data_IF_735343225204
#
_entry.id   IF_735343225204
#
_cell.length_a   1.000
_cell.length_b   1.000
_cell.length_c   1.000
_cell.angle_alpha   90.00
_cell.angle_beta   90.00
_cell.angle_gamma   90.00
#
_symmetry.space_group_name_H-M   'P 1'
#
loop_
_entity.id
_entity.type
_entity.pdbx_description
1 polymer ?
#
# COMPACT_ATOMS: atom_id res chain seq x y z
N UNK A 1 -46.23 -32.49 -22.69
CA UNK A 1 -45.07 -32.32 -22.06
C UNK A 1 -43.84 -32.09 -22.67
N UNK A 2 -43.24 -30.96 -22.46
CA UNK A 2 -42.03 -31.07 -23.37
C UNK A 2 -41.30 -29.47 -22.99
N UNK A 3 -41.28 -28.40 -21.66
CA UNK A 3 -40.81 -27.66 -21.52
C UNK A 3 -39.73 -27.96 -20.24
N UNK A 4 -39.97 -28.72 -19.64
CA UNK A 4 -39.12 -29.14 -18.16
C UNK A 4 -37.93 -29.50 -18.11
N UNK A 5 -38.08 -29.83 -19.36
CA UNK A 5 -36.56 -30.50 -19.15
C UNK A 5 -35.45 -29.33 -19.86
N UNK A 6 -35.96 -28.42 -20.44
CA UNK A 6 -35.27 -26.93 -20.91
C UNK A 6 -34.98 -26.22 -19.90
N UNK A 7 -35.70 -26.08 -18.92
CA UNK A 7 -35.67 -25.02 -17.68
C UNK A 7 -34.50 -25.51 -16.85
N UNK A 8 -33.89 -26.57 -16.85
CA UNK A 8 -33.03 -27.40 -15.94
C UNK A 8 -31.51 -26.67 -16.91
N UNK A 9 -31.00 -27.00 -17.81
CA UNK A 9 -29.84 -26.56 -18.57
C UNK A 9 -30.22 -24.75 -18.40
N UNK A 10 -30.91 -24.24 -18.56
CA UNK A 10 -31.11 -22.91 -19.06
C UNK A 10 -31.08 -22.03 -17.72
N UNK A 11 -31.12 -22.61 -16.65
CA UNK A 11 -30.87 -22.39 -15.29
C UNK A 11 -29.69 -22.40 -14.55
N UNK A 12 -29.12 -23.62 -15.36
CA UNK A 12 -27.39 -23.79 -14.93
C UNK A 12 -26.92 -22.66 -15.75
N UNK A 13 -27.10 -22.37 -16.51
CA UNK A 13 -26.27 -21.67 -17.65
C UNK A 13 -26.46 -20.24 -17.54
N UNK A 14 -27.81 -19.80 -17.18
CA UNK A 14 -28.52 -18.27 -16.20
C UNK A 14 -27.39 -18.04 -14.76
N UNK A 15 -27.43 -19.63 -14.35
CA UNK A 15 -26.79 -19.17 -13.23
C UNK A 15 -25.35 -18.90 -12.95
N UNK A 16 -24.17 -19.72 -14.45
CA UNK A 16 -23.07 -19.22 -14.39
C UNK A 16 -22.73 -18.16 -14.65
N UNK A 17 -23.49 -16.90 -15.24
CA UNK A 17 -23.20 -15.45 -15.86
C UNK A 17 -23.57 -14.56 -14.98
N UNK A 18 -24.38 -15.18 -13.47
CA UNK A 18 -23.99 -14.00 -12.21
C UNK A 18 -22.69 -14.37 -11.68
N UNK A 19 -22.07 -15.18 -11.70
CA UNK A 19 -20.46 -15.25 -11.44
C UNK A 19 -20.16 -13.49 -12.33
N UNK A 20 -19.77 -12.32 -11.87
CA UNK A 20 -19.32 -11.18 -12.17
C UNK A 20 -17.43 -11.33 -11.71
N UNK A 21 -16.71 -11.88 -12.09
CA UNK A 21 -15.28 -11.81 -11.78
C UNK A 21 -14.88 -10.41 -11.16
N UNK A 22 -15.18 -10.09 -9.69
CA UNK A 22 -14.46 -8.81 -9.47
C UNK A 22 -13.14 -8.80 -9.43
N UNK A 23 -13.05 -7.42 -10.35
CA UNK A 23 -11.19 -6.56 -11.09
C UNK A 23 -10.26 -8.02 -10.62
N UNK A 24 -9.92 -8.78 -11.52
CA UNK A 24 -8.82 -9.25 -11.88
C UNK A 24 -7.65 -8.05 -12.60
N UNK A 25 -7.20 -7.09 -11.82
CA UNK A 25 -6.04 -6.04 -12.29
C UNK A 25 -4.66 -7.00 -11.67
N UNK A 26 -4.52 -7.94 -13.24
CA UNK A 26 -3.27 -7.89 -13.65
C UNK A 26 -2.64 -6.77 -14.47
N UNK A 27 -2.06 -5.96 -13.72
CA UNK A 27 -1.60 -4.41 -13.31
C UNK A 27 -0.37 -4.99 -15.12
N UNK A 28 -0.90 -4.22 -16.12
CA UNK A 28 -0.06 -3.92 -17.41
C UNK A 28 0.53 -2.60 -17.08
N UNK A 29 1.58 -2.63 -15.89
CA UNK A 29 2.07 -1.53 -16.40
C UNK A 29 2.97 -0.99 -17.45
N UNK A 30 2.98 0.48 -17.94
CA UNK A 30 3.57 1.06 -19.15
C UNK A 30 5.19 0.74 -18.62
N UNK A 31 5.93 0.26 -19.20
CA UNK A 31 7.38 0.40 -19.56
C UNK A 31 7.69 1.67 -19.94
N UNK A 32 7.96 1.78 -17.91
CA UNK A 32 8.55 3.51 -18.09
C UNK A 32 10.18 3.54 -17.99
N UNK A 33 10.69 4.07 -18.58
CA UNK A 33 12.33 4.25 -18.31
C UNK A 33 12.36 4.93 -16.54
N UNK A 34 13.56 4.94 -15.75
CA UNK A 34 13.93 5.30 -14.87
C UNK A 34 13.72 6.94 -14.57
N UNK A 35 14.06 7.80 -15.91
CA UNK A 35 13.86 9.42 -15.89
C UNK A 35 12.64 9.62 -15.71
N UNK A 36 12.00 8.73 -16.34
CA UNK A 36 10.18 8.61 -16.32
C UNK A 36 9.44 8.42 -15.25
N UNK A 37 9.79 7.52 -14.62
CA UNK A 37 9.21 7.26 -13.14
C UNK A 37 10.36 9.07 -12.31
N UNK A 38 10.59 9.34 -12.47
CA UNK A 38 11.57 10.02 -11.23
C UNK A 38 10.30 11.41 -11.76
N UNK A 39 10.31 11.76 -13.08
CA UNK A 39 9.73 12.81 -13.53
C UNK A 39 8.54 12.65 -12.94
N UNK A 40 7.51 11.54 -13.10
CA UNK A 40 5.89 11.45 -13.27
C UNK A 40 5.56 11.79 -11.49
N UNK A 41 6.77 10.88 -10.54
CA UNK A 41 6.87 11.67 -9.32
C UNK A 41 6.65 12.86 -8.58
N UNK A 42 5.74 13.14 -7.73
CA UNK A 42 6.16 14.37 -6.86
C UNK A 42 7.38 13.95 -5.99
N UNK A 43 7.59 13.36 -5.30
CA UNK A 43 8.81 12.73 -4.62
C UNK A 43 9.36 11.33 -4.58
N UNK A 44 10.52 11.62 -4.32
CA UNK A 44 11.55 10.07 -4.68
C UNK A 44 12.39 9.92 -3.69
N UNK A 45 12.36 9.40 -3.07
CA UNK A 45 13.51 9.21 -1.90
C UNK A 45 13.20 7.45 -1.27
N UNK A 46 14.41 7.36 -0.56
CA UNK A 46 15.30 6.14 0.08
C UNK A 46 14.36 6.13 1.79
N UNK A 47 13.90 5.49 2.33
CA UNK A 47 13.03 5.69 4.03
C UNK A 47 13.18 3.92 4.12
N UNK A 48 12.62 3.91 5.55
CA UNK A 48 12.17 2.62 6.57
C UNK A 48 10.64 2.78 6.49
N UNK A 49 10.00 2.11 6.32
CA UNK A 49 8.34 2.05 6.75
C UNK A 49 8.64 1.47 8.18
N UNK A 50 7.94 2.44 9.24
CA UNK A 50 8.19 2.45 10.46
C UNK A 50 6.88 2.31 11.06
N UNK A 51 5.38 2.70 10.06
CA UNK A 51 4.08 1.78 10.51
C UNK A 51 3.28 1.44 8.85
N UNK A 52 2.21 0.38 9.27
CA UNK A 52 1.28 0.51 8.24
C UNK A 52 0.02 0.58 9.35
N UNK A 53 -1.18 1.40 8.52
CA UNK A 53 -2.69 1.31 8.86
C UNK A 53 -3.53 1.12 7.64
N UNK A 54 -4.48 -0.20 7.70
CA UNK A 54 -5.57 -0.04 6.89
C UNK A 54 -6.72 1.05 7.65
N UNK A 55 -7.16 1.56 6.64
CA UNK A 55 -8.18 2.57 7.01
C UNK A 55 -9.96 2.17 7.40
N UNK A 56 -10.50 2.18 7.77
CA UNK A 56 -12.15 1.52 8.22
C UNK A 56 -12.55 1.47 6.50
N UNK A 57 -13.42 0.37 6.24
CA UNK A 57 -14.12 0.57 4.96
C UNK A 57 -15.22 -0.24 5.46
N UNK A 58 -16.23 0.42 4.47
CA UNK A 58 -17.52 -0.37 4.54
C UNK A 58 -17.56 -1.81 4.31
N UNK A 59 -17.74 -2.81 4.37
CA UNK A 59 -18.53 -4.38 4.51
C UNK A 59 -19.00 -4.05 2.82
N UNK A 60 -20.04 -3.56 2.44
CA UNK A 60 -20.31 -4.22 0.73
C UNK A 60 -19.47 -2.96 0.24
N UNK A 61 -18.72 -1.90 0.41
CA UNK A 61 -17.84 -1.39 -0.45
C UNK A 61 -16.45 -1.70 -1.18
N UNK A 62 -15.51 -1.17 -1.48
CA UNK A 62 -14.33 -1.50 -1.91
C UNK A 62 -13.42 -1.57 -0.85
N UNK A 63 -12.29 -2.75 -0.77
CA UNK A 63 -11.02 -2.99 -0.03
C UNK A 63 -10.67 -1.45 0.50
N UNK A 64 -10.41 -0.63 0.94
CA UNK A 64 -10.07 0.54 1.87
C UNK A 64 -8.25 -0.01 1.37
N UNK A 65 -7.22 1.08 1.36
CA UNK A 65 -6.54 1.63 0.51
C UNK A 65 -5.45 1.27 2.21
N UNK A 66 -4.20 1.17 2.12
CA UNK A 66 -3.20 0.95 3.19
C UNK A 66 -2.51 1.97 3.01
N UNK A 67 -1.93 2.84 4.22
CA UNK A 67 -1.17 4.03 4.68
C UNK A 67 -0.02 3.51 5.20
N UNK A 68 1.25 3.56 4.40
CA UNK A 68 2.37 3.22 5.20
C UNK A 68 3.30 4.74 5.50
N UNK A 69 3.22 4.95 6.72
CA UNK A 69 4.30 5.60 7.51
C UNK A 69 5.69 5.14 7.19
N UNK A 70 6.47 6.22 6.30
CA UNK A 70 7.85 6.38 6.21
C UNK A 70 8.53 6.98 7.12
N UNK A 71 10.08 6.63 7.05
CA UNK A 71 11.20 7.92 7.77
C UNK A 71 12.15 7.83 6.87
N UNK A 72 11.93 8.80 5.83
CA UNK A 72 12.95 8.96 4.91
C UNK A 72 13.82 9.24 5.05
N UNK A 73 15.10 8.46 4.70
CA UNK A 73 17.02 8.92 5.03
C UNK A 73 17.57 9.62 3.66
N UNK A 74 16.93 9.63 2.70
CA UNK A 74 17.56 10.29 1.61
C UNK A 74 16.84 10.56 0.51
N UNK A 75 16.89 11.91 -0.21
CA UNK A 75 16.06 12.36 -0.84
C UNK A 75 16.31 12.99 -1.96
N UNK A 76 16.28 12.18 -3.42
CA UNK A 76 16.13 12.24 -4.22
C UNK A 76 15.74 13.47 -5.55
N UNK A 77 14.49 13.43 -5.32
CA UNK A 77 13.04 14.47 -5.58
C UNK A 77 12.15 14.59 -4.56
N UNK A 78 11.64 16.60 -4.63
CA UNK A 78 10.98 16.99 -3.50
C UNK A 78 11.68 17.49 -2.71
N UNK A 79 10.41 17.27 -1.87
CA UNK A 79 10.88 18.07 -0.52
C UNK A 79 10.23 16.76 0.65
N UNK A 80 10.18 15.64 1.27
CA UNK A 80 9.84 15.01 1.90
C UNK A 80 10.15 15.35 3.70
N UNK A 81 9.10 15.59 4.47
CA UNK A 81 8.91 15.70 5.85
C UNK A 81 9.94 14.58 6.32
N UNK A 82 10.14 15.03 7.88
CA UNK A 82 11.17 13.90 8.76
C UNK A 82 10.19 12.23 8.52
N UNK A 83 8.71 12.47 8.46
CA UNK A 83 8.25 11.27 8.35
C UNK A 83 7.36 11.69 7.44
N UNK A 84 7.08 10.38 6.33
CA UNK A 84 5.85 10.66 4.97
C UNK A 84 4.89 9.83 4.72
N UNK A 85 3.63 9.78 4.83
CA UNK A 85 2.88 8.93 4.32
C UNK A 85 2.53 8.74 3.33
N UNK A 86 2.06 7.57 2.83
CA UNK A 86 1.95 7.06 1.61
C UNK A 86 1.10 6.28 1.04
N UNK A 87 0.11 6.69 0.64
CA UNK A 87 -1.66 5.50 0.20
C UNK A 87 -0.95 4.58 -0.83
N UNK A 88 -1.50 3.26 -0.38
CA UNK A 88 -1.35 2.21 -1.87
C UNK A 88 -2.30 1.43 -1.88
N UNK A 89 -3.01 0.76 -2.65
CA UNK A 89 -3.96 -0.22 -2.60
C UNK A 89 -3.37 -1.70 -1.72
N UNK A 90 -5.12 -2.19 -1.46
CA UNK A 90 -4.75 -3.39 -0.55
C UNK A 90 -3.62 -4.20 -1.03
N UNK A 91 -3.78 -4.43 -2.03
CA UNK A 91 -3.38 -6.12 -2.60
C UNK A 91 -2.46 -5.62 -4.18
N UNK A 92 -1.74 -6.38 -4.97
CA UNK A 92 -1.62 -6.45 -6.22
C UNK A 92 -2.24 -6.78 -7.04
N UNK A 93 -3.38 -7.52 -7.11
CA UNK A 93 -4.25 -7.28 -7.59
C UNK A 93 -5.04 -6.10 -7.70
N UNK A 94 -5.17 -5.29 -7.20
CA UNK A 94 -5.44 -3.61 -6.94
C UNK A 94 -4.55 -2.81 -7.43
N UNK A 95 -3.56 -3.20 -8.09
CA UNK A 95 -2.18 -2.51 -8.22
C UNK A 95 -1.47 -1.87 -6.83
N UNK A 96 -1.67 -2.51 -5.68
CA UNK A 96 -1.09 -2.18 -4.79
C UNK A 96 0.55 -2.20 -4.10
N UNK A 97 1.34 -1.72 -3.40
CA UNK A 97 2.86 -2.12 -3.34
C UNK A 97 2.42 -2.67 -1.86
N UNK A 98 2.98 -3.65 -1.73
CA UNK A 98 3.30 -4.60 -0.42
C UNK A 98 5.10 -4.00 -0.16
N UNK A 99 4.47 -3.14 0.91
CA UNK A 99 5.58 -2.63 1.94
C UNK A 99 5.75 -3.60 3.33
N UNK A 100 7.06 -3.85 3.63
CA UNK A 100 7.17 -4.57 4.86
C UNK A 100 7.96 -3.42 5.87
N UNK A 101 7.00 -3.44 7.05
CA UNK A 101 7.79 -2.32 8.16
C UNK A 101 8.97 -3.03 8.66
N UNK A 102 9.84 -2.26 8.71
CA UNK A 102 11.05 -2.21 8.94
C UNK A 102 11.83 -2.31 8.24
N UNK A 103 11.45 -2.62 6.67
CA UNK A 103 12.32 -2.67 5.57
C UNK A 103 12.37 -1.35 5.06
N UNK A 104 13.77 -1.12 4.15
CA UNK A 104 13.70 -0.15 3.43
C UNK A 104 13.55 0.27 2.12
N UNK A 105 12.92 1.33 1.72
CA UNK A 105 13.18 1.21 0.33
C UNK A 105 13.12 2.45 -0.62
N UNK A 106 13.23 2.66 -1.52
CA UNK A 106 13.21 3.74 -2.63
C UNK A 106 11.43 3.40 -3.40
N UNK A 107 11.58 5.06 -2.93
CA UNK A 107 9.62 4.51 -3.17
C UNK A 107 9.83 6.36 -4.06
N UNK A 108 8.70 5.74 -4.89
CA UNK A 108 8.15 6.46 -6.00
C UNK A 108 6.93 7.60 -5.77
N UNK A 109 6.72 8.65 -4.84
CA UNK A 109 5.08 8.70 -4.40
C UNK A 109 4.73 9.83 -5.49
N UNK A 110 3.44 10.10 -6.31
CA UNK A 110 2.90 11.22 -6.25
C UNK A 110 1.95 11.59 -5.37
N UNK A 111 1.42 12.47 -5.84
CA UNK A 111 0.55 13.54 -5.26
C UNK A 111 -0.65 13.89 -5.93
N UNK A 112 -1.34 15.04 -5.23
CA UNK A 112 -2.80 14.80 -5.43
C UNK A 112 -4.00 13.45 -5.40
N UNK A 113 -4.84 13.71 -5.49
CA UNK A 113 -6.41 12.37 -5.29
C UNK A 113 -5.72 11.83 -6.67
N UNK A 114 -6.66 10.84 -6.64
CA UNK A 114 -6.42 9.62 -7.84
C UNK A 114 -7.70 9.47 -8.26
N UNK A 115 -8.50 9.33 -9.36
CA UNK A 115 -9.58 8.86 -9.64
C UNK A 115 -9.55 7.32 -10.01
N UNK A 116 -9.03 6.42 -9.10
CA UNK A 116 -8.51 5.58 -9.23
C UNK A 116 -8.83 4.57 -7.96
N UNK A 117 -8.96 4.96 -6.84
CA UNK A 117 -9.12 4.48 -5.38
C UNK A 117 -9.85 5.68 -4.61
N UNK A 118 -10.60 5.34 -3.56
CA UNK A 118 -10.86 6.12 -2.52
C UNK A 118 -9.54 6.47 -1.21
N UNK A 119 -8.95 7.66 -1.58
CA UNK A 119 -7.93 7.35 -1.04
C UNK A 119 -8.16 8.00 0.39
N UNK A 120 -7.23 8.00 1.22
CA UNK A 120 -7.32 8.44 2.76
C UNK A 120 -7.88 9.87 2.95
N UNK A 121 -8.68 11.11 3.15
CA UNK A 121 -8.89 12.01 3.42
C UNK A 121 -7.93 12.79 3.95
N UNK A 122 -7.05 13.15 3.72
CA UNK A 122 -6.12 13.61 4.15
C UNK A 122 -4.53 13.19 3.78
N UNK A 123 -3.97 11.89 3.30
CA UNK A 123 -3.16 11.62 2.87
C UNK A 123 -2.42 12.33 1.47
N UNK A 124 -1.95 12.60 1.25
CA UNK A 124 -1.91 13.97 0.22
C UNK A 124 -0.42 12.61 -1.25
N UNK A 125 0.11 11.63 -0.59
CA UNK A 125 1.06 11.03 -1.35
C UNK A 125 0.14 9.78 -2.02
N UNK A 126 0.66 8.68 -2.43
CA UNK A 126 0.02 7.79 -3.25
C UNK A 126 1.03 7.26 -3.86
N UNK A 127 1.35 5.75 -4.14
CA UNK A 127 2.10 5.20 -4.73
C UNK A 127 1.45 3.86 -5.04
N UNK A 128 2.19 2.98 -6.21
CA UNK A 128 1.79 1.70 -6.71
C UNK A 128 2.28 0.38 -7.27
N UNK A 129 2.23 -0.47 -7.67
CA UNK A 129 3.18 -1.53 -8.38
C UNK A 129 3.97 -0.92 -9.51
N UNK A 130 3.38 0.29 -10.14
CA UNK A 130 3.54 0.77 -11.25
C UNK A 130 4.81 2.33 -11.07
N UNK A 131 4.73 2.21 -10.37
CA UNK A 131 5.27 3.56 -10.12
C UNK A 131 6.92 3.51 -9.82
N UNK A 132 7.77 2.22 -9.78
CA UNK A 132 8.86 2.04 -9.53
C UNK A 132 9.43 1.86 -8.57
N UNK A 133 8.62 1.14 -7.32
CA UNK A 133 9.21 0.91 -6.01
C UNK A 133 10.22 -0.35 -5.87
N UNK A 134 11.08 0.01 -4.85
CA UNK A 134 11.84 -1.50 -5.11
C UNK A 134 12.47 -1.12 -3.64
N UNK A 135 12.47 -2.48 -3.24
CA UNK A 135 13.18 -2.92 -1.85
C UNK A 135 14.74 -2.91 -2.33
N UNK A 136 15.42 -2.17 -0.92
CA UNK A 136 16.86 -1.71 -0.85
C UNK A 136 17.57 -2.16 0.10
N UNK A 137 18.77 -2.40 0.40
CA UNK A 137 19.42 -2.81 1.07
C UNK A 137 19.31 -1.56 2.60
N UNK A 138 19.45 -2.45 3.86
CA UNK A 138 19.24 -1.94 4.91
C UNK A 138 20.85 -0.14 4.96
N UNK A 139 20.01 0.90 5.15
CA UNK A 139 21.13 1.86 5.98
C UNK A 139 20.60 3.26 5.03
N UNK A 140 21.49 4.19 5.62
CA UNK A 140 21.00 5.89 5.49
C UNK A 140 21.76 6.71 4.42
N UNK A 141 22.76 6.20 3.56
CA UNK A 141 23.74 6.74 2.66
C UNK A 141 23.16 6.50 1.40
N UNK A 142 22.84 7.28 0.62
CA UNK A 142 22.43 8.00 -0.62
C UNK A 142 22.71 6.10 -1.42
N UNK A 143 22.06 5.80 -1.89
CA UNK A 143 22.43 4.62 -3.56
C UNK A 143 23.37 4.30 -3.88
N UNK A 144 23.77 3.33 -4.41
CA UNK A 144 24.37 2.81 -5.02
C UNK A 144 24.36 1.77 -5.76
N UNK A 145 25.14 1.15 -6.82
CA UNK A 145 24.84 -0.22 -7.41
C UNK A 145 24.21 -1.42 -6.27
N UNK A 146 25.81 -1.37 -5.51
CA UNK A 146 25.19 -2.66 -4.83
C UNK A 146 24.46 -2.36 -3.48
N UNK A 147 23.33 -1.53 -3.69
CA UNK A 147 22.03 -1.48 -2.73
C UNK A 147 21.33 -2.09 -3.06
N UNK A 148 21.30 -2.72 -4.52
CA UNK A 148 20.00 -3.66 -4.55
C UNK A 148 20.08 -4.76 -3.84
N UNK A 149 18.48 -5.45 -3.43
CA UNK A 149 18.53 -6.65 -2.47
C UNK A 149 19.40 -8.03 -2.75
N UNK A 150 19.24 -8.60 -1.38
CA UNK A 150 20.84 -9.85 -1.89
C UNK A 150 20.42 -10.93 -2.60
N UNK A 151 20.74 -11.38 -3.90
CA UNK A 151 20.22 -12.57 -4.93
C UNK A 151 19.89 -11.81 -5.89
N UNK A 152 19.41 -10.30 -6.26
CA UNK A 152 18.99 -9.64 -7.42
C UNK A 152 19.96 -9.15 -7.79
N UNK A 153 19.86 -8.00 -9.19
CA UNK A 153 20.71 -7.87 -10.05
C UNK A 153 21.30 -6.55 -9.32
N UNK A 154 22.24 -5.56 -9.78
CA UNK A 154 22.70 -4.55 -8.64
C UNK A 154 21.56 -3.75 -9.33
N UNK A 155 21.01 -2.69 -8.70
CA UNK A 155 20.48 -0.87 -8.93
C UNK A 155 21.00 -0.81 -10.46
N UNK A 156 20.50 -0.68 -11.52
CA UNK A 156 20.74 -0.27 -12.99
C UNK A 156 21.28 1.48 -12.68
N UNK A 157 22.03 1.21 -13.81
CA UNK A 157 23.26 2.66 -13.98
C UNK A 157 22.50 3.84 -14.36
N UNK A 158 21.07 3.63 -15.17
CA UNK A 158 20.08 4.35 -15.85
C UNK A 158 19.27 5.30 -14.70
N UNK A 159 18.77 4.13 -13.64
CA UNK A 159 17.99 4.45 -12.30
C UNK A 159 19.15 5.89 -11.28
N UNK A 160 20.64 5.18 -11.48
CA UNK A 160 21.10 6.05 -10.37
C UNK A 160 21.48 7.11 -11.24
N UNK A 161 21.82 7.37 -12.10
CA UNK A 161 21.92 8.60 -13.35
C UNK A 161 20.40 9.27 -12.89
N UNK A 162 19.12 9.13 -13.32
CA UNK A 162 18.05 9.38 -13.13
C UNK A 162 17.38 9.99 -11.62
N UNK A 163 17.97 9.19 -10.76
CA UNK A 163 18.06 9.67 -9.18
C UNK A 163 18.77 10.51 -9.09
N UNK A 164 20.07 11.03 -9.40
CA UNK A 164 20.71 12.14 -9.54
C UNK A 164 21.28 12.44 -7.64
N UNK A 165 21.68 13.44 -7.33
CA UNK A 165 22.21 13.59 -5.88
C UNK A 165 21.20 13.35 -5.01
N UNK A 166 21.42 12.69 -4.31
CA UNK A 166 20.31 12.97 -2.68
C UNK A 166 20.70 13.87 -2.01
N UNK A 167 20.35 14.18 -1.63
CA UNK A 167 19.77 15.52 -0.02
C UNK A 167 19.57 15.06 1.39
N UNK A 168 19.90 15.11 2.42
CA UNK A 168 18.87 14.64 3.49
C UNK A 168 17.93 15.24 3.37
N UNK A 169 16.60 14.52 4.55
CA UNK A 169 15.07 15.00 4.51
C UNK A 169 15.30 16.16 4.99
N UNK A 170 14.49 17.28 5.13
CA UNK A 170 14.11 18.17 5.73
C UNK A 170 14.08 18.05 7.22
N UNK A 171 14.88 18.11 8.33
CA UNK A 171 14.91 18.42 8.97
C UNK A 171 13.33 18.62 9.85
N UNK A 172 12.87 18.36 10.52
CA UNK A 172 11.58 18.49 11.34
C UNK A 172 12.36 19.63 12.02
N UNK A 173 11.35 21.10 12.21
CA UNK A 173 11.34 21.83 13.56
C UNK A 173 11.70 21.15 14.79
N UNK A 174 12.72 20.25 15.07
CA UNK A 174 12.74 20.02 16.30
C UNK A 174 13.46 18.99 16.48
N UNK A 175 14.99 19.41 17.05
CA UNK A 175 16.22 18.77 17.38
C UNK A 175 17.49 19.89 16.81
N UNK A 176 17.47 20.74 18.13
CA UNK A 176 18.73 21.21 18.78
C UNK A 176 19.60 20.19 19.32
N UNK A 177 20.28 19.48 18.75
CA UNK A 177 20.97 18.66 19.28
C UNK A 177 22.08 19.80 20.17
N UNK A 178 21.83 19.48 21.35
CA UNK A 178 22.65 19.96 22.71
C UNK A 178 24.21 19.90 22.66
N UNK A 179 24.86 20.52 21.85
CA UNK A 179 26.49 20.93 21.89
C UNK A 179 26.86 22.01 20.94
N UNK A 180 26.64 23.27 21.28
CA UNK A 180 27.65 24.21 21.20
C UNK A 180 27.50 25.40 22.04
N UNK A 181 28.88 25.55 22.52
CA UNK A 181 29.28 26.15 23.53
C UNK A 181 29.05 27.69 23.90
N UNK A 182 28.24 27.84 24.30
CA UNK A 182 27.70 29.26 23.95
C UNK A 182 28.40 30.26 24.62
N UNK A 183 29.56 30.62 23.75
CA UNK A 183 29.92 31.50 23.57
C UNK A 183 30.01 32.85 22.80
N UNK A 184 29.02 33.44 23.76
CA UNK A 184 28.46 35.02 22.76
C UNK A 184 28.29 36.46 24.16
N UNK A 185 29.30 36.34 24.39
CA UNK A 185 29.59 38.06 24.91
C UNK A 185 27.92 38.81 25.44
N UNK A 186 27.29 39.33 26.49
CA UNK A 186 26.66 40.38 26.80
C UNK A 186 26.52 41.34 26.44
N UNK A 187 25.83 42.39 25.26
CA UNK A 187 26.16 43.79 25.78
C UNK A 187 24.93 43.96 26.70
N UNK A 188 26.08 44.64 27.47
CA UNK A 188 25.41 45.80 28.73
C UNK A 188 25.26 46.84 28.50
N UNK A 189 23.63 47.26 28.12
CA UNK A 189 23.05 48.86 28.00
C UNK A 189 21.45 49.04 28.54
N UNK A 190 21.38 49.02 30.08
CA UNK A 190 20.80 50.04 30.72
C UNK A 190 19.03 50.26 30.71
N UNK A 191 18.57 49.98 32.04
CA UNK A 191 16.70 50.04 32.00
C UNK A 191 16.38 51.87 31.95
N UNK A 192 15.39 51.27 31.68
CA UNK A 192 14.31 52.59 32.20
C UNK A 192 13.04 52.11 32.78
N UNK A 193 12.99 52.80 34.09
CA UNK A 193 11.77 53.00 34.82
C UNK A 193 10.54 52.02 35.00
N UNK A 194 9.99 51.45 36.22
CA UNK A 194 8.73 51.18 36.66
C UNK A 194 7.67 52.68 36.56
N UNK A 195 6.69 51.86 36.08
CA UNK A 195 5.32 52.45 36.93
C UNK A 195 4.43 51.68 36.76
N UNK A 196 3.34 50.94 38.34
CA UNK A 196 3.22 50.40 38.72
C UNK A 196 1.27 49.91 38.20
N UNK A 197 0.98 48.31 37.92
CA UNK A 197 -0.61 47.72 38.35
C UNK A 197 -1.59 49.04 38.69
N UNK A 198 -2.85 48.71 38.50
CA UNK A 198 -3.39 47.46 38.61
C UNK A 198 -4.05 46.40 37.85
N UNK A 199 -4.28 45.19 38.25
CA UNK A 199 -4.86 44.23 38.96
C UNK A 199 -6.25 43.87 38.64
N UNK A 200 -5.86 42.27 38.06
CA UNK A 200 -7.38 41.49 38.37
C UNK A 200 -8.65 41.63 38.00
N UNK A 201 -8.96 40.03 36.95
CA UNK A 201 -10.20 39.48 37.57
C UNK A 201 -10.06 37.98 36.88
N UNK A 202 -9.56 37.16 37.70
CA UNK A 202 -10.26 36.10 38.16
C UNK A 202 -11.30 36.29 37.47
N UNK A 203 -11.33 34.81 36.64
CA UNK A 203 -12.60 33.57 36.52
C UNK A 203 -12.15 32.05 36.71
N UNK A 204 -13.14 31.27 37.47
CA UNK A 204 -12.39 29.84 38.31
C UNK A 204 -12.06 29.47 37.63
N UNK A 205 -11.37 28.14 38.36
CA UNK A 205 -10.94 26.73 37.57
C UNK A 205 -12.30 26.21 37.84
N UNK A 206 -12.76 25.73 36.17
CA UNK A 206 -13.53 24.69 35.99
C UNK A 206 -13.01 22.72 36.48
N UNK A 207 -13.08 22.77 37.99
CA UNK A 207 -12.79 21.26 38.19
C UNK A 207 -13.81 20.56 37.33
N UNK A 208 -13.36 19.51 36.25
CA UNK A 208 -14.50 18.31 36.33
C UNK A 208 -13.26 17.63 36.26
N UNK A 209 -13.06 16.48 37.18
CA UNK A 209 -14.02 14.95 37.42
C UNK A 209 -13.22 14.33 36.29
N UNK A 210 -11.59 13.83 36.49
CA UNK A 210 -11.14 12.63 36.02
C UNK A 210 -12.32 11.38 35.96
N UNK A 211 -12.88 10.69 35.36
CA UNK A 211 -13.52 9.63 35.13
C UNK A 211 -12.70 8.41 35.16
N UNK A 212 -12.47 7.40 36.33
CA UNK A 212 -11.68 5.65 35.34
C UNK A 212 -12.67 5.15 34.99
N UNK A 213 -11.64 5.34 33.46
CA UNK A 213 -12.20 4.50 32.43
C UNK A 213 -11.44 3.06 32.95
N UNK A 214 -12.44 1.88 32.60
CA UNK A 214 -12.30 0.53 33.23
C UNK A 214 -11.70 -0.09 31.83
N UNK A 215 -10.53 -0.69 32.45
CA UNK A 215 -9.52 -1.59 31.18
C UNK A 215 -10.86 -2.52 31.63
N UNK A 216 -10.89 -2.52 29.98
CA UNK A 216 -11.42 -4.50 29.82
C UNK A 216 -11.15 -4.38 28.42
N UNK A 217 -9.63 -5.71 29.17
CA UNK A 217 -8.97 -7.01 28.72
C UNK A 217 -10.09 -7.90 28.02
N UNK A 218 -10.44 -7.53 27.06
CA UNK A 218 -11.01 -8.52 25.96
C UNK A 218 -9.50 -9.60 25.66
N UNK A 219 -9.69 -10.91 26.01
CA UNK A 219 -9.34 -12.05 26.02
C UNK A 219 -10.31 -12.48 24.70
N UNK A 220 -10.02 -12.48 23.58
CA UNK A 220 -10.63 -13.01 22.32
C UNK A 220 -9.84 -14.43 21.88
N UNK A 221 -10.63 -15.43 22.07
CA UNK A 221 -9.62 -16.79 21.64
C UNK A 221 -9.15 -16.82 20.16
N UNK A 222 -8.33 -17.52 20.22
CA UNK A 222 -7.29 -17.93 19.18
C UNK A 222 -7.86 -18.70 18.31
N UNK A 223 -8.15 -18.75 17.30
CA UNK A 223 -8.86 -19.61 16.23
C UNK A 223 -7.86 -19.76 15.21
N UNK A 224 -7.58 -21.25 15.49
CA UNK A 224 -6.48 -21.91 14.18
C UNK A 224 -6.77 -21.66 12.83
N UNK A 225 -6.06 -21.04 12.29
CA UNK A 225 -5.82 -21.13 10.96
C UNK A 225 -5.83 -22.40 9.94
N UNK A 226 -6.93 -22.55 8.97
CA UNK A 226 -7.34 -23.57 7.95
C UNK A 226 -6.73 -22.80 6.64
N UNK A 227 -5.99 -23.79 5.90
CA UNK A 227 -5.80 -23.70 4.60
C UNK A 227 -6.62 -24.26 3.71
N UNK A 228 -7.80 -23.32 3.08
CA UNK A 228 -8.20 -23.52 1.94
C UNK A 228 -7.91 -24.11 1.04
N UNK A 229 -7.01 -25.09 1.00
CA UNK A 229 -6.63 -25.52 -0.83
C UNK A 229 -8.03 -26.15 -1.09
N UNK A 230 -8.43 -25.25 -2.11
CA UNK A 230 -9.29 -25.71 -3.19
C UNK A 230 -8.91 -26.61 -4.44
N UNK A 231 -8.60 -27.87 -4.20
CA UNK A 231 -8.30 -28.33 -6.19
C UNK A 231 -9.87 -28.56 -6.44
N UNK A 232 -9.69 -27.41 -7.69
CA UNK A 232 -11.39 -27.76 -8.26
C UNK A 232 -10.66 -29.10 -9.60
N UNK A 233 -10.75 -30.23 -9.04
CA UNK A 233 -11.07 -30.85 -10.28
C UNK A 233 -12.19 -30.87 -11.20
N UNK A 234 -11.85 -30.61 -12.37
CA UNK A 234 -13.01 -30.60 -13.41
C UNK A 234 -13.30 -31.48 -14.27
N UNK A 235 -13.90 -32.19 -13.60
CA UNK A 235 -14.30 -33.79 -14.04
C UNK A 235 -15.26 -33.53 -15.54
N UNK A 236 -14.91 -33.40 -16.51
CA UNK A 236 -15.50 -33.79 -18.22
C UNK A 236 -16.22 -35.34 -18.22
N UNK A 237 -17.86 -35.09 -17.51
CA UNK A 237 -18.21 -36.39 -18.12
C UNK A 237 -18.28 -36.78 -19.73
N UNK A 238 -18.42 -36.82 -20.42
CA UNK A 238 -18.95 -37.28 -22.20
C UNK A 238 -19.93 -38.33 -22.15
N UNK A 239 -21.07 -38.10 -22.32
CA UNK A 239 -22.08 -38.73 -22.30
C UNK A 239 -22.74 -38.20 -23.66
N UNK A 240 -22.47 -39.28 -24.94
CA UNK A 240 -23.96 -39.53 -25.78
C UNK A 240 -22.99 -40.32 -26.91
N UNK A 241 -23.42 -41.54 -27.38
CA UNK A 241 -23.12 -42.00 -28.63
C UNK A 241 -23.75 -43.24 -29.20
N UNK A 242 -24.49 -43.73 -28.34
CA UNK A 242 -25.35 -45.08 -28.03
C UNK A 242 -26.89 -45.54 -29.19
N UNK A 243 -26.55 -45.91 -30.09
CA UNK A 243 -27.81 -46.28 -30.74
C UNK A 243 -27.89 -46.09 -32.24
N UNK A 244 -28.45 -47.25 -33.23
CA UNK A 244 -28.72 -46.94 -34.59
C UNK A 244 -27.56 -47.07 -35.84
N UNK A 245 -27.33 -48.34 -36.25
CA UNK A 245 -27.88 -49.27 -37.04
C UNK A 245 -27.63 -50.81 -37.29
N UNK A 246 -28.10 -51.63 -37.47
CA UNK A 246 -27.73 -52.24 -37.74
C UNK A 246 -28.32 -52.88 -39.60
N UNK A 247 -27.63 -53.20 -40.41
CA UNK A 247 -27.34 -53.36 -41.64
C UNK A 247 -25.48 -54.50 -42.13
N UNK A 248 -25.60 -55.15 -42.12
CA UNK A 248 -26.36 -56.58 -42.60
C UNK A 248 -25.73 -56.95 -44.06
N UNK A 249 -25.07 -58.24 -43.29
CA UNK A 249 -24.03 -59.11 -44.78
C UNK A 249 -23.90 -60.59 -44.27
N UNK A 250 -24.83 -61.42 -44.77
CA UNK A 250 -24.86 -62.53 -44.83
C UNK A 250 -23.84 -63.30 -45.49
N UNK A 251 -23.10 -64.47 -44.67
CA UNK A 251 -22.18 -65.29 -45.63
C UNK A 251 -22.61 -66.98 -45.96
N UNK A 252 -22.57 -67.16 -47.08
CA UNK A 252 -23.08 -69.14 -47.41
C UNK A 252 -22.11 -69.25 -46.56
N UNK A 253 -22.90 -71.04 -46.55
CA UNK A 253 -21.65 -71.85 -45.99
C UNK A 253 -20.46 -72.27 -47.02
N UNK A 254 -19.78 -73.16 -46.54
CA UNK A 254 -18.72 -73.51 -47.08
C UNK A 254 -18.55 -74.92 -47.59
N UNK A 255 -18.84 -75.57 -48.16
CA UNK A 255 -18.46 -76.71 -49.08
C UNK A 255 -17.19 -76.73 -49.86
#
# INVERSE_FOLDING_TARGET
>A
MGYRSLAAPLLLAAAVVVAVPGTACACSCAALEPAEQVENAQTVFTGTVVAARRLPGDRSGPTPPIVYRLRPDQVYKGVPAAEVEVATNPDGASCGYAFTVGSRYLVFARGGETGLFATDPGVPLHTSLCDGNRPVRPGDRPLRREDGVEGGEPLARDLLAALGTARPPSAAPGGRDATEPSEATPPETTPPETTPSPAVSSLPEATMTASPVSGRTDDGPSVPWVPIGGTAAVAVLALAGWGLRRRGVRRPPQD
#
